data_IF_221277689690
#
_entry.id   IF_221277689690
#
_cell.length_a   1.000
_cell.length_b   1.000
_cell.length_c   1.000
_cell.angle_alpha   90.00
_cell.angle_beta   90.00
_cell.angle_gamma   90.00
#
_symmetry.space_group_name_H-M   'P 1'
#
loop_
_entity.id
_entity.type
_entity.pdbx_description
1 polymer ?
#
# COMPACT_ATOMS: atom_id res chain seq x y z
N UNK A 1 0.16 19.58 -22.96
CA UNK A 1 0.34 19.55 -21.30
C UNK A 1 -0.72 19.00 -21.03
N UNK A 2 -0.37 17.87 -20.22
CA UNK A 2 -1.41 17.05 -19.37
C UNK A 2 -2.19 18.13 -18.15
N UNK A 3 -3.64 17.67 -18.33
CA UNK A 3 -4.65 18.31 -17.87
C UNK A 3 -4.54 18.33 -16.61
N UNK A 4 -3.76 17.01 -16.24
CA UNK A 4 -3.33 16.58 -14.34
C UNK A 4 -2.61 17.42 -13.56
N UNK A 5 -1.53 17.64 -14.98
CA UNK A 5 -0.57 18.96 -14.38
C UNK A 5 -0.76 20.05 -13.89
N UNK A 6 -2.53 20.08 -14.17
CA UNK A 6 -2.55 21.66 -14.32
C UNK A 6 -3.34 21.93 -13.03
N UNK A 7 -3.96 20.67 -12.20
CA UNK A 7 -4.49 20.26 -11.05
C UNK A 7 -4.00 21.56 -10.16
N UNK A 8 -4.48 22.03 -9.23
CA UNK A 8 -3.69 23.10 -8.58
C UNK A 8 -2.95 22.28 -6.95
N UNK A 9 -4.04 21.04 -6.94
CA UNK A 9 -3.04 20.10 -6.04
C UNK A 9 -2.09 19.46 -6.15
N UNK A 10 -1.52 18.84 -7.40
CA UNK A 10 -0.99 18.44 -8.13
C UNK A 10 0.27 18.83 -8.15
N UNK A 11 0.21 20.42 -8.48
CA UNK A 11 1.45 21.70 -8.70
C UNK A 11 1.92 21.74 -6.95
N UNK A 12 1.05 21.67 -6.34
CA UNK A 12 1.61 22.09 -4.74
C UNK A 12 2.72 20.71 -4.65
N UNK A 13 1.62 19.68 -4.38
CA UNK A 13 2.49 18.57 -4.12
C UNK A 13 3.47 18.40 -4.62
N UNK A 14 3.55 18.80 -6.18
CA UNK A 14 5.34 18.86 -6.72
C UNK A 14 6.16 19.72 -6.51
N UNK A 15 5.53 20.63 -6.00
CA UNK A 15 6.17 21.72 -5.88
C UNK A 15 6.96 21.29 -4.27
N UNK A 16 5.93 20.49 -3.30
CA UNK A 16 6.23 20.27 -2.01
C UNK A 16 7.77 19.68 -2.31
N UNK A 17 7.72 18.36 -2.93
CA UNK A 17 8.15 17.30 -3.19
C UNK A 17 9.95 17.75 -3.81
N UNK A 18 9.24 18.62 -4.90
CA UNK A 18 10.92 19.65 -5.11
C UNK A 18 11.57 20.04 -4.23
N UNK A 19 10.89 20.58 -3.21
CA UNK A 19 11.71 21.85 -2.33
C UNK A 19 12.21 20.93 -1.56
N UNK A 20 10.96 19.21 -0.83
CA UNK A 20 11.58 18.85 0.24
C UNK A 20 13.09 17.87 0.21
N UNK A 21 12.86 17.33 -1.88
CA UNK A 21 14.71 16.80 -2.43
C UNK A 21 15.50 17.83 -2.34
N UNK A 22 15.61 19.27 -2.79
CA UNK A 22 16.21 20.09 -2.30
C UNK A 22 16.77 20.18 -1.17
N UNK A 23 16.06 20.33 -0.21
CA UNK A 23 16.53 20.80 1.02
C UNK A 23 16.99 19.31 1.81
N UNK A 24 17.11 18.23 1.38
CA UNK A 24 17.79 17.24 1.88
C UNK A 24 19.62 17.19 1.28
N UNK A 25 19.30 18.05 0.10
CA UNK A 25 21.13 18.32 -0.20
C UNK A 25 21.22 19.44 0.19
N UNK A 26 21.05 20.32 0.03
CA UNK A 26 21.21 21.87 0.43
C UNK A 26 21.21 22.29 1.66
N UNK A 27 22.64 22.65 2.95
CA UNK A 27 22.08 22.78 3.90
C UNK A 27 21.90 24.09 4.46
N UNK A 28 21.07 24.37 5.25
CA UNK A 28 20.44 25.92 5.23
C UNK A 28 19.05 26.32 4.57
N UNK A 29 17.84 25.30 4.14
CA UNK A 29 16.38 25.58 3.56
C UNK A 29 15.77 25.58 4.96
N UNK A 30 14.84 26.89 4.67
CA UNK A 30 14.18 26.50 5.95
C UNK A 30 13.19 25.51 6.16
N UNK A 31 12.92 24.66 7.28
CA UNK A 31 11.89 23.62 7.30
C UNK A 31 10.72 24.50 7.53
N UNK A 32 10.00 25.84 7.59
CA UNK A 32 9.20 26.28 7.71
C UNK A 32 8.75 26.32 6.13
N UNK A 33 9.78 26.86 5.10
CA UNK A 33 8.81 27.13 4.06
C UNK A 33 8.31 25.21 2.98
N UNK A 34 8.86 24.23 3.06
CA UNK A 34 8.21 22.66 3.05
C UNK A 34 7.29 22.60 3.64
N UNK A 35 7.14 23.14 4.83
CA UNK A 35 6.27 23.13 5.96
C UNK A 35 4.40 23.92 5.21
N UNK A 36 4.94 24.92 5.35
CA UNK A 36 3.97 26.31 4.35
C UNK A 36 3.37 25.50 3.09
N UNK A 37 4.21 25.01 2.09
CA UNK A 37 4.06 24.02 0.66
C UNK A 37 3.03 22.93 0.99
N UNK A 38 3.54 22.21 2.04
CA UNK A 38 2.51 20.98 2.60
C UNK A 38 1.66 21.26 2.59
N UNK A 39 1.41 22.35 3.66
CA UNK A 39 -0.07 22.21 3.97
C UNK A 39 -0.83 23.42 3.27
N UNK A 40 -0.09 24.05 2.31
CA UNK A 40 -1.73 24.39 1.21
C UNK A 40 -1.52 23.14 0.42
N UNK A 41 -0.32 22.34 -0.25
CA UNK A 41 -0.99 21.24 -1.15
C UNK A 41 -2.39 20.98 -0.10
N UNK A 42 -1.72 20.16 1.07
CA UNK A 42 -3.22 19.92 1.96
C UNK A 42 -4.17 20.54 1.94
N UNK A 43 -4.41 21.72 2.13
CA UNK A 43 -5.50 22.34 1.81
C UNK A 43 -6.24 22.50 0.58
N UNK A 44 -5.64 22.49 -0.53
CA UNK A 44 -6.30 22.46 -1.40
C UNK A 44 -6.57 21.31 -2.07
N UNK A 45 -6.35 20.17 -1.55
CA UNK A 45 -6.77 18.84 -1.59
C UNK A 45 -8.17 18.43 -0.99
N UNK A 46 -8.16 18.82 0.16
CA UNK A 46 -9.38 19.28 1.19
C UNK A 46 -10.37 19.84 0.46
N UNK A 47 -9.76 20.76 -0.13
CA UNK A 47 -11.34 22.04 -0.59
C UNK A 47 -11.74 21.26 -2.20
N UNK A 48 -10.76 20.30 -3.38
CA UNK A 48 -11.18 19.70 -4.45
C UNK A 48 -12.22 18.52 -3.68
N UNK A 49 -11.86 17.79 -2.79
CA UNK A 49 -12.69 16.55 -1.57
C UNK A 49 -13.83 17.17 -1.69
N UNK A 50 -13.92 18.74 -0.76
CA UNK A 50 -15.21 19.12 -0.19
C UNK A 50 -16.06 19.61 -1.30
N UNK A 51 -15.78 20.11 -2.53
CA UNK A 51 -16.69 20.21 -3.86
C UNK A 51 -16.60 19.28 -4.83
N UNK A 52 -16.09 17.58 -4.22
CA UNK A 52 -16.36 16.43 -5.24
C UNK A 52 -17.96 15.89 -5.25
N UNK A 53 -18.03 15.85 -6.09
CA UNK A 53 -19.25 15.72 -7.21
C UNK A 53 -19.62 14.11 -7.57
N UNK A 54 -18.27 13.61 -7.25
CA UNK A 54 -18.35 11.93 -7.69
C UNK A 54 -17.63 11.57 -9.11
N UNK A 55 -17.10 12.65 -10.08
CA UNK A 55 -16.32 12.36 -10.99
C UNK A 55 -15.03 12.04 -10.73
N UNK A 56 -15.16 10.73 -11.51
CA UNK A 56 -13.75 9.91 -11.55
C UNK A 56 -12.22 10.53 -12.09
N UNK A 57 -12.91 11.43 -12.98
CA UNK A 57 -12.05 12.43 -13.50
C UNK A 57 -11.25 13.63 -12.56
N UNK A 58 -12.20 13.84 -11.36
CA UNK A 58 -11.62 14.64 -10.42
C UNK A 58 -10.78 14.03 -9.59
N UNK A 59 -10.33 12.75 -9.38
CA UNK A 59 -9.70 11.79 -8.53
C UNK A 59 -8.55 11.50 -8.73
N UNK A 60 -8.20 11.44 -10.26
CA UNK A 60 -6.62 11.07 -10.61
C UNK A 60 -5.82 11.84 -10.65
N UNK A 61 -5.99 13.52 -10.68
CA UNK A 61 -5.38 14.74 -9.86
C UNK A 61 -4.85 14.45 -8.57
N UNK A 62 -6.45 14.00 -7.66
CA UNK A 62 -5.79 14.11 -6.38
C UNK A 62 -5.50 12.77 -5.80
N UNK A 63 -5.23 11.62 -6.79
CA UNK A 63 -4.79 10.37 -6.48
C UNK A 63 -2.82 10.77 -6.68
N UNK A 64 -2.71 11.35 -7.51
CA UNK A 64 -1.32 11.71 -8.40
C UNK A 64 -0.98 12.55 -7.03
N UNK A 65 -1.31 13.60 -6.66
CA UNK A 65 -1.04 14.48 -5.60
C UNK A 65 -0.73 13.89 -3.80
N UNK A 66 -1.75 13.17 -3.44
CA UNK A 66 -1.55 12.45 -2.24
C UNK A 66 -0.41 10.82 -2.53
N UNK A 67 -0.14 10.75 -3.84
CA UNK A 67 0.87 9.91 -4.12
C UNK A 67 2.32 10.69 -3.98
N UNK A 68 2.03 12.07 -4.52
CA UNK A 68 3.26 12.50 -4.06
C UNK A 68 3.75 13.11 -2.35
N UNK A 69 2.80 13.36 -1.99
CA UNK A 69 3.12 13.62 -0.09
C UNK A 69 3.16 12.21 0.31
N UNK A 70 2.69 10.76 -0.09
CA UNK A 70 3.31 9.34 0.52
C UNK A 70 4.92 9.69 0.07
N UNK A 71 5.24 9.70 -0.99
CA UNK A 71 6.44 9.95 -1.30
C UNK A 71 7.65 10.79 -0.61
N UNK A 72 6.97 12.02 -0.76
CA UNK A 72 7.92 13.12 0.11
C UNK A 72 7.63 12.25 1.82
N UNK A 73 6.62 12.02 2.18
CA UNK A 73 6.92 12.28 3.72
C UNK A 73 7.70 10.45 3.79
N UNK A 74 7.93 9.31 3.09
CA UNK A 74 8.21 8.68 3.07
C UNK A 74 9.67 7.96 3.03
N UNK A 75 9.98 8.60 1.40
CA UNK A 75 11.36 8.93 1.07
C UNK A 75 12.41 9.99 0.74
N UNK A 76 11.40 10.98 0.38
CA UNK A 76 12.52 12.01 0.42
C UNK A 76 12.93 12.51 2.32
N UNK A 77 11.71 12.26 2.71
CA UNK A 77 12.01 13.46 4.18
C UNK A 77 12.80 12.29 4.92
N UNK A 78 12.29 11.03 5.35
CA UNK A 78 12.51 10.05 5.95
C UNK A 78 12.91 10.60 7.22
N UNK A 79 11.71 11.39 7.97
CA UNK A 79 12.15 12.11 9.25
C UNK A 79 11.25 11.62 10.15
N UNK A 80 11.12 10.76 11.06
CA UNK A 80 9.89 10.36 12.48
C UNK A 80 8.27 10.81 12.06
N UNK A 81 7.80 10.83 11.08
CA UNK A 81 6.25 11.65 10.65
C UNK A 81 6.01 10.17 9.81
N UNK A 82 5.94 9.14 10.79
CA UNK A 82 5.42 7.86 10.28
C UNK A 82 3.99 7.89 10.27
N UNK A 83 3.15 8.85 10.76
CA UNK A 83 1.73 8.82 10.85
C UNK A 83 1.24 9.94 9.55
N UNK A 84 2.30 10.72 9.16
CA UNK A 84 1.71 11.45 7.92
C UNK A 84 2.02 10.46 6.43
N UNK A 85 3.05 9.56 6.63
CA UNK A 85 3.32 8.45 5.66
C UNK A 85 2.27 7.66 5.69
N UNK A 86 1.80 7.21 6.85
CA UNK A 86 0.29 6.34 6.84
C UNK A 86 -1.01 6.92 6.61
N UNK A 87 -1.18 8.00 7.22
CA UNK A 87 -2.27 8.92 6.41
C UNK A 87 -2.32 9.55 5.17
N UNK A 88 -1.24 9.27 4.09
CA UNK A 88 -1.20 9.69 2.49
C UNK A 88 -1.44 7.82 2.27
N UNK A 89 -0.78 7.16 3.23
CA UNK A 89 -1.19 6.09 2.51
C UNK A 89 -2.53 5.35 2.00
N UNK A 90 -3.25 5.62 3.38
CA UNK A 90 -4.29 5.30 3.54
C UNK A 90 -5.59 6.18 2.70
N UNK A 91 -4.83 7.68 2.47
CA UNK A 91 -5.44 8.35 1.34
C UNK A 91 -5.66 7.95 0.20
N UNK A 92 -4.38 7.33 -0.41
CA UNK A 92 -3.89 7.03 -1.45
C UNK A 92 -5.37 5.37 -1.58
N UNK A 93 -4.90 4.37 -0.66
CA UNK A 93 -6.03 3.40 -0.92
C UNK A 93 -7.52 4.06 -1.08
N UNK A 94 -7.90 5.03 -0.60
CA UNK A 94 -9.38 5.17 -0.09
C UNK A 94 -9.87 6.09 -1.67
N UNK A 95 -8.99 6.83 -2.23
CA UNK A 95 -9.01 7.32 -3.50
C UNK A 95 -8.74 5.97 -4.76
N UNK A 96 -7.95 4.66 -4.71
CA UNK A 96 -7.88 3.94 -5.07
C UNK A 96 -9.32 3.28 -4.94
N UNK A 97 -10.24 2.63 -4.07
CA UNK A 97 -11.48 2.49 -3.82
C UNK A 97 -12.88 3.05 -4.70
N UNK A 98 -12.54 4.18 -4.32
CA UNK A 98 -13.36 5.16 -5.06
C UNK A 98 -13.27 5.19 -6.34
N UNK A 99 -11.84 4.85 -7.16
CA UNK A 99 -11.80 4.68 -8.46
C UNK A 99 -12.13 2.95 -9.01
N UNK A 100 -12.56 2.31 -8.21
CA UNK A 100 -13.23 1.19 -8.31
C UNK A 100 -12.25 0.37 -8.28
N UNK A 101 -11.65 0.21 -7.82
CA UNK A 101 -10.86 -0.18 -6.96
C UNK A 101 -9.51 -0.80 -7.63
N UNK A 102 -8.35 -1.84 -7.14
CA UNK A 102 -7.29 -2.09 -7.43
C UNK A 102 -7.20 -2.57 -9.49
N UNK A 103 -8.01 -3.14 -9.28
CA UNK A 103 -8.22 -3.34 -11.30
C UNK A 103 -8.19 -2.62 -11.84
N UNK A 104 -9.36 -1.78 -11.52
CA UNK A 104 -9.80 -0.64 -12.46
C UNK A 104 -8.44 0.55 -12.68
N UNK A 105 -7.84 0.82 -11.29
CA UNK A 105 -6.71 1.21 -11.45
C UNK A 105 -5.66 1.09 -12.15
N UNK A 106 -5.22 -0.21 -11.95
CA UNK A 106 -4.13 -0.56 -13.04
C UNK A 106 -4.82 -1.35 -14.45
N UNK A 107 -5.71 -0.75 -14.67
CA UNK A 107 -5.98 -1.03 -15.95
C UNK A 107 -6.56 0.50 -16.85
N UNK A 108 -7.10 1.72 -16.01
CA UNK A 108 -6.82 2.99 -16.42
C UNK A 108 -5.85 3.03 -16.68
N UNK A 109 -5.61 3.98 -18.29
CA UNK A 109 -4.83 5.14 -18.99
C UNK A 109 -4.36 6.20 -17.86
N UNK A 110 -3.82 6.35 -16.85
CA UNK A 110 -3.63 7.37 -16.00
C UNK A 110 -2.23 7.05 -16.02
N UNK A 111 -1.48 7.47 -17.50
CA UNK A 111 0.04 7.32 -17.37
C UNK A 111 0.78 8.38 -16.66
N UNK A 112 0.18 9.57 -15.96
CA UNK A 112 0.94 10.55 -15.26
C UNK A 112 0.84 10.02 -14.07
N UNK A 113 0.31 9.06 -13.54
CA UNK A 113 0.53 8.04 -12.17
C UNK A 113 0.79 6.89 -12.12
N UNK A 114 0.89 6.53 -13.41
CA UNK A 114 0.83 5.12 -13.33
C UNK A 114 2.56 4.57 -12.90
N UNK A 115 3.21 5.31 -12.83
CA UNK A 115 5.37 5.36 -12.52
C UNK A 115 5.11 5.47 -11.17
N UNK A 116 4.43 6.32 -10.73
CA UNK A 116 4.48 6.49 -9.31
C UNK A 116 3.35 5.37 -8.16
N UNK A 117 2.23 5.03 -9.34
CA UNK A 117 1.57 4.01 -8.76
C UNK A 117 1.97 2.83 -8.42
N UNK A 118 3.00 2.30 -9.74
CA UNK A 118 3.82 1.04 -9.64
C UNK A 118 4.96 0.96 -8.97
N UNK A 119 5.75 2.23 -8.16
CA UNK A 119 6.26 2.71 -6.73
C UNK A 119 5.54 1.95 -5.56
N UNK A 120 4.53 2.80 -5.24
CA UNK A 120 3.35 2.88 -4.36
C UNK A 120 2.94 0.88 -3.97
N UNK A 121 2.66 0.33 -5.03
CA UNK A 121 2.53 -0.99 -5.10
C UNK A 121 3.56 -2.00 -4.90
N UNK A 122 4.62 -1.59 -5.14
CA UNK A 122 6.03 -2.33 -5.12
C UNK A 122 6.57 -2.15 -3.73
N UNK A 123 6.44 -0.49 -2.66
CA UNK A 123 6.26 -0.35 -1.69
C UNK A 123 5.47 -1.07 -0.54
N UNK A 124 4.03 -1.07 -0.71
CA UNK A 124 3.40 -1.47 -0.11
C UNK A 124 3.15 -3.40 0.07
N UNK A 125 3.75 -3.66 -0.95
CA UNK A 125 4.12 -5.07 -1.19
C UNK A 125 5.61 -5.91 -0.22
N UNK A 126 6.39 -4.71 -0.29
CA UNK A 126 7.98 -4.75 0.57
C UNK A 126 7.51 -4.45 2.12
N UNK A 127 6.69 -3.60 2.15
CA UNK A 127 6.34 -3.34 4.39
C UNK A 127 5.54 -4.27 4.25
N UNK A 128 4.97 -4.96 3.47
CA UNK A 128 3.68 -6.21 3.82
C UNK A 128 4.41 -7.47 3.96
N UNK A 129 5.44 -8.05 3.70
CA UNK A 129 6.24 -8.48 3.76
C UNK A 129 6.91 -8.68 4.57
N UNK A 130 7.94 -7.41 5.11
CA UNK A 130 8.83 -7.13 5.94
C UNK A 130 8.06 -7.04 7.73
N UNK A 131 6.51 -6.74 7.64
CA UNK A 131 6.06 -6.99 8.63
C UNK A 131 5.12 -7.85 8.34
N UNK A 132 4.87 -8.75 7.50
CA UNK A 132 4.51 -10.29 7.86
C UNK A 132 2.58 -10.17 7.81
N UNK A 133 2.67 -9.00 7.34
CA UNK A 133 1.11 -8.60 7.05
C UNK A 133 0.47 -8.63 5.80
N UNK A 134 -0.80 -9.03 5.48
CA UNK A 134 -1.40 -9.03 3.82
C UNK A 134 -0.98 -8.06 3.02
N UNK A 135 -0.44 -8.17 2.19
CA UNK A 135 -0.65 -6.77 0.84
C UNK A 135 -1.64 -6.14 0.46
N UNK A 136 -2.15 -4.88 0.76
CA UNK A 136 -3.26 -4.61 -0.42
C UNK A 136 -3.65 -5.20 -1.57
N UNK A 137 -2.54 -4.97 -2.19
CA UNK A 137 -2.73 -5.28 -3.26
C UNK A 137 -2.21 -6.53 -3.98
N UNK A 138 -2.96 -7.43 -4.79
CA UNK A 138 -3.08 -8.99 -5.40
C UNK A 138 -2.58 -9.45 -6.17
N UNK A 139 -1.80 -10.85 -5.62
CA UNK A 139 -0.58 -11.00 -7.03
C UNK A 139 -1.08 -11.30 -8.36
N UNK A 140 -2.63 -11.18 -8.84
CA UNK A 140 -3.26 -11.17 -10.39
C UNK A 140 -2.74 -9.32 -10.56
N UNK A 141 -2.33 -8.28 -10.61
CA UNK A 141 -1.91 -6.87 -10.18
C UNK A 141 -0.77 -6.75 -11.44
N UNK A 142 0.39 -7.30 -10.84
CA UNK A 142 1.51 -7.00 -11.22
C UNK A 142 1.66 -7.14 -13.00
N UNK A 143 1.13 -7.86 -13.08
CA UNK A 143 1.24 -8.20 -14.66
C UNK A 143 0.68 -6.99 -15.23
N UNK A 144 -0.80 -6.62 -14.98
CA UNK A 144 -1.14 -5.23 -15.67
C UNK A 144 -0.96 -3.91 -15.60
N UNK A 145 0.17 -3.37 -14.03
CA UNK A 145 1.27 -2.66 -13.92
C UNK A 145 2.36 -2.66 -14.40
N UNK A 146 3.09 -4.05 -15.03
CA UNK A 146 3.56 -4.04 -16.19
C UNK A 146 3.12 -3.57 -17.03
N UNK A 147 2.47 -3.97 -17.93
CA UNK A 147 1.77 -3.00 -18.92
C UNK A 147 1.55 -1.71 -19.37
N UNK A 148 2.24 -0.88 -17.97
CA UNK A 148 2.25 0.68 -18.15
C UNK A 148 3.21 1.32 -17.74
N UNK A 149 3.39 2.49 -17.68
CA UNK A 149 5.04 2.86 -17.33
C UNK A 149 4.97 2.43 -15.62
N UNK A 150 6.12 1.61 -15.79
CA UNK A 150 6.51 1.23 -14.40
C UNK A 150 8.29 2.22 -13.65
N UNK A 151 8.68 1.97 -12.63
CA UNK A 151 9.94 2.43 -12.10
C UNK A 151 11.31 1.95 -12.34
N UNK A 152 10.76 0.00 -12.26
CA UNK A 152 11.84 -1.07 -13.07
C UNK A 152 11.91 -0.90 -14.50
N UNK A 153 12.95 -1.49 -15.09
CA UNK A 153 13.02 -1.44 -16.01
C UNK A 153 12.73 -3.11 -16.70
N UNK A 154 11.10 -2.67 -17.44
CA UNK A 154 11.10 -3.88 -18.31
C UNK A 154 12.27 -4.84 -19.16
N UNK A 155 12.98 -5.68 -18.78
CA UNK A 155 13.84 -6.42 -19.10
C UNK A 155 13.43 -7.84 -18.93
N UNK A 156 13.32 -8.81 -19.83
CA UNK A 156 13.41 -10.15 -19.70
C UNK A 156 14.82 -10.92 -19.53
N UNK A 157 15.21 -10.68 -17.98
CA UNK A 157 15.77 -12.11 -17.91
C UNK A 157 15.76 -12.92 -17.34
N UNK A 158 15.75 -13.65 -18.59
CA UNK A 158 15.50 -15.24 -18.69
C UNK A 158 14.03 -16.02 -18.42
N UNK A 159 13.34 -15.03 -19.05
CA UNK A 159 12.02 -15.08 -19.27
C UNK A 159 11.19 -14.93 -17.82
N UNK A 160 11.89 -14.19 -17.26
CA UNK A 160 10.78 -13.87 -15.60
C UNK A 160 10.95 -12.31 -15.82
N UNK A 161 9.97 -11.62 -15.78
CA UNK A 161 10.13 -10.09 -15.21
C UNK A 161 10.12 -9.56 -13.86
N UNK A 162 10.30 -8.50 -13.47
CA UNK A 162 10.29 -8.16 -12.40
C UNK A 162 8.76 -8.40 -11.20
N UNK A 163 7.76 -8.17 -12.70
CA UNK A 163 6.24 -8.26 -12.05
C UNK A 163 6.01 -9.64 -11.91
N UNK A 164 6.72 -10.40 -12.66
CA UNK A 164 6.50 -12.10 -11.95
C UNK A 164 7.05 -12.09 -10.89
N UNK A 165 8.08 -11.51 -10.15
CA UNK A 165 8.64 -11.85 -9.47
C UNK A 165 7.85 -10.80 -8.05
N UNK A 166 7.40 -10.08 -8.34
CA UNK A 166 6.25 -9.30 -7.41
C UNK A 166 5.38 -10.19 -6.84
N UNK A 167 4.65 -10.37 -7.93
CA UNK A 167 3.51 -11.55 -7.88
C UNK A 167 3.68 -13.02 -7.36
N UNK A 168 4.91 -13.58 -7.14
CA UNK A 168 5.25 -14.29 -6.62
C UNK A 168 5.43 -13.91 -5.19
N UNK A 169 6.20 -13.12 -4.84
CA UNK A 169 5.86 -12.64 -3.27
C UNK A 169 4.92 -12.32 -2.70
N UNK A 170 4.03 -11.33 -3.76
CA UNK A 170 2.50 -11.78 -3.15
C UNK A 170 1.74 -12.86 -2.99
N UNK A 171 1.65 -13.73 -3.53
CA UNK A 171 1.57 -14.95 -3.60
C UNK A 171 1.88 -15.72 -2.45
N UNK A 172 3.19 -15.73 -2.28
CA UNK A 172 3.55 -15.86 -0.92
C UNK A 172 3.17 -15.90 0.79
N UNK A 173 3.72 -14.34 0.60
CA UNK A 173 2.26 -13.76 1.57
C UNK A 173 1.46 -13.85 1.77
N UNK A 174 0.29 -13.74 0.56
CA UNK A 174 -0.83 -14.37 0.84
C UNK A 174 -1.08 -15.53 1.43
N UNK A 175 -0.52 -16.93 1.03
CA UNK A 175 -0.10 -18.27 1.62
C UNK A 175 0.29 -18.50 2.85
N UNK A 176 1.31 -17.41 3.14
CA UNK A 176 1.74 -17.26 4.41
C UNK A 176 0.59 -16.81 5.80
N UNK A 177 -0.18 -15.85 5.48
CA UNK A 177 -1.44 -14.83 6.52
C UNK A 177 -2.40 -16.31 6.11
N UNK A 178 -2.57 -17.07 4.99
CA UNK A 178 -3.86 -17.90 5.30
C UNK A 178 -3.29 -18.90 5.88
N UNK A 179 -2.20 -19.84 5.95
CA UNK A 179 -1.63 -20.27 7.19
C UNK A 179 -1.79 -19.93 8.72
N UNK A 180 -1.34 -18.73 9.00
CA UNK A 180 -1.44 -18.27 10.15
C UNK A 180 -2.46 -18.01 10.83
N UNK A 181 -3.81 -17.42 9.79
CA UNK A 181 -5.22 -17.62 10.32
C UNK A 181 -5.61 -18.77 10.56
N UNK A 182 -5.38 -19.90 9.69
CA UNK A 182 -5.59 -21.51 10.05
C UNK A 182 -5.31 -22.00 11.42
N UNK A 183 -4.22 -21.65 11.56
CA UNK A 183 -3.12 -22.04 12.77
C UNK A 183 -3.76 -21.49 14.00
N UNK A 184 -4.31 -19.91 14.04
CA UNK A 184 -4.77 -18.99 15.30
C UNK A 184 -6.63 -19.96 15.43
N UNK A 185 -7.19 -19.62 14.54
CA UNK A 185 -8.49 -20.83 14.35
C UNK A 185 -8.06 -21.93 15.60
N UNK A 186 -7.16 -23.09 15.12
CA UNK A 186 -7.13 -23.96 15.35
C UNK A 186 -6.29 -24.49 17.02
N UNK A 187 -5.41 -23.02 17.06
CA UNK A 187 -5.66 -22.83 18.63
C UNK A 187 -6.52 -22.14 19.68
N UNK A 188 -7.10 -21.57 18.49
CA UNK A 188 -8.60 -21.27 19.21
C UNK A 188 -9.32 -22.31 20.07
N UNK A 189 -9.71 -23.24 18.73
CA UNK A 189 -10.31 -24.48 19.07
C UNK A 189 -10.12 -25.29 19.97
N UNK A 190 -8.68 -25.38 19.96
CA UNK A 190 -8.21 -26.18 21.13
C UNK A 190 -8.46 -25.82 22.73
N UNK A 191 -7.88 -24.52 22.51
CA UNK A 191 -8.58 -23.69 23.69
C UNK A 191 -9.91 -23.48 24.27
N UNK A 192 -10.60 -23.49 23.71
CA UNK A 192 -11.79 -23.43 24.04
C UNK A 192 -12.58 -24.73 24.33
N UNK A 193 -11.92 -25.98 23.60
CA UNK A 193 -12.17 -27.33 23.65
C UNK A 193 -11.79 -27.79 25.08
N UNK A 194 -10.14 -27.10 25.41
CA UNK A 194 -9.92 -27.28 27.17
C UNK A 194 -10.66 -26.78 27.99
N UNK A 195 -10.88 -25.86 27.61
CA UNK A 195 -11.90 -24.72 28.49
C UNK A 195 -13.10 -25.84 28.99
N UNK A 196 -13.60 -26.16 28.29
CA UNK A 196 -14.66 -27.18 28.52
C UNK A 196 -15.01 -27.86 29.03
N UNK A 197 -13.78 -28.69 28.73
CA UNK A 197 -13.47 -29.98 29.51
C UNK A 197 -12.64 -29.71 30.46
N UNK A 198 -12.34 -28.67 31.06
CA UNK A 198 -11.69 -28.45 32.70
C UNK A 198 -13.21 -27.91 33.33
N UNK A 199 -14.11 -27.38 32.77
CA UNK A 199 -15.65 -27.49 33.52
C UNK A 199 -15.63 -28.36 34.02
N UNK A 200 -15.79 -29.71 33.34
CA UNK A 200 -16.61 -31.36 33.76
C UNK A 200 -15.05 -32.30 34.06
N UNK A 201 -15.36 -32.50 35.73
CA UNK A 201 -14.02 -32.96 36.48
C UNK A 201 -14.16 -34.29 35.17
N UNK A 202 -12.52 -34.88 35.57
CA UNK A 202 -11.25 -35.73 34.92
C UNK A 202 -12.02 -37.12 34.39
N UNK A 203 -12.60 -36.81 33.50
CA UNK A 203 -12.96 -38.35 32.70
C UNK A 203 -11.95 -38.40 31.45
N UNK A 204 -11.61 -37.39 30.38
CA UNK A 204 -10.74 -37.63 29.66
C UNK A 204 -9.16 -37.11 29.29
N UNK A 205 -7.99 -38.02 29.37
CA UNK A 205 -6.94 -37.64 28.96
C UNK A 205 -6.89 -37.27 27.69
N UNK A 206 -6.15 -36.18 27.14
CA UNK A 206 -6.33 -35.73 25.55
C UNK A 206 -5.03 -36.32 24.89
N UNK A 207 -4.19 -37.46 25.59
CA UNK A 207 -3.26 -38.08 25.41
C UNK A 207 -3.44 -39.70 24.28
N UNK A 208 -4.99 -39.90 24.69
CA UNK A 208 -5.63 -40.75 23.49
C UNK A 208 -6.43 -40.17 22.05
N UNK A 209 -6.47 -38.70 22.07
CA UNK A 209 -7.25 -38.46 21.06
C UNK A 209 -6.47 -37.74 20.22
N UNK A 210 -4.97 -37.60 20.05
CA UNK A 210 -4.20 -36.69 19.10
C UNK A 210 -2.96 -37.70 18.81
N UNK A 211 -3.35 -39.34 19.21
CA UNK A 211 -2.02 -40.13 18.68
C UNK A 211 -2.85 -40.65 16.73
N UNK A 212 -3.57 -39.95 16.52
CA UNK A 212 -3.70 -40.37 14.88
C UNK A 212 -4.15 -39.13 14.09
N UNK A 213 -3.80 -37.38 14.38
CA UNK A 213 -3.85 -36.32 13.67
C UNK A 213 -2.56 -36.33 13.00
N UNK A 214 -2.17 -36.68 11.63
CA UNK A 214 -1.19 -36.28 10.90
C UNK A 214 -1.82 -34.39 10.88
N UNK A 215 -0.53 -33.49 11.58
CA UNK A 215 -0.27 -32.61 11.19
C UNK A 215 -0.31 -32.67 9.53
N UNK A 216 -0.77 -31.70 8.41
CA UNK A 216 -0.17 -31.05 6.88
C UNK A 216 1.26 -30.69 6.90
N UNK A 217 1.78 -30.89 6.03
CA UNK A 217 3.66 -30.56 5.84
C UNK A 217 3.66 -28.75 5.87
#
# INVERSE_FOLDING_TARGET
MSVVLQSTPVRHAACAFAEGHRASYARGLSQDSLMNRRLHCITSIREQLADYSGSREALSPLLLAVLLLYFLDGFVECRQQQLSVHSHYNGVLAIIEALGGQQAVCSSTYPEASLLLSEFVAADLTEAVLQGRLPYFDAAIWKQIESGQVWWAVQDVGSQSLASVFGTMASISQYSHHKELELEVWRSTICTMSNNLGRHGPVFSLKHLFGHINMPP
#
